data_IF_946590949683
#
_entry.id   IF_946590949683
#
_cell.length_a   1.000
_cell.length_b   1.000
_cell.length_c   1.000
_cell.angle_alpha   90.00
_cell.angle_beta   90.00
_cell.angle_gamma   90.00
#
_symmetry.space_group_name_H-M   'P 1'
#
loop_
_entity.id
_entity.type
_entity.pdbx_description
1 polymer ?
#
# COMPACT_ATOMS: atom_id res chain seq x y z
N UNK A 1 -33.91 25.68 -1.03
CA UNK A 1 -32.04 25.60 -1.28
C UNK A 1 -32.01 24.19 -1.59
N UNK A 2 -31.29 23.49 -2.50
CA UNK A 2 -31.37 22.31 -2.46
C UNK A 2 -30.02 21.83 -1.87
N UNK A 3 -29.72 21.35 -0.70
CA UNK A 3 -28.07 20.96 0.48
C UNK A 3 -27.17 20.13 -0.56
N UNK A 4 -26.15 21.06 -1.30
CA UNK A 4 -25.06 20.77 -2.13
C UNK A 4 -24.47 19.57 -1.51
N UNK A 5 -25.35 17.98 -1.43
CA UNK A 5 -24.65 16.83 -0.84
C UNK A 5 -23.58 16.76 -2.15
N UNK A 6 -21.87 16.47 -2.25
CA UNK A 6 -21.69 15.60 -3.37
C UNK A 6 -21.91 14.57 -3.54
N UNK A 7 -22.78 13.80 -4.14
CA UNK A 7 -22.98 12.56 -4.74
C UNK A 7 -22.25 11.58 -5.50
N UNK A 8 -21.37 12.47 -6.19
CA UNK A 8 -19.83 11.60 -6.66
C UNK A 8 -18.46 12.17 -6.30
N UNK A 9 -18.06 10.35 -6.54
CA UNK A 9 -16.17 11.13 -6.08
C UNK A 9 -16.01 9.57 -6.07
N UNK A 10 -14.24 9.54 -6.94
CA UNK A 10 -14.24 8.28 -7.43
C UNK A 10 -13.63 7.45 -5.87
N UNK A 11 -14.42 6.18 -5.79
CA UNK A 11 -14.13 5.05 -4.35
C UNK A 11 -12.95 5.29 -3.96
N UNK A 12 -12.87 5.37 -2.78
CA UNK A 12 -11.31 5.43 -2.49
C UNK A 12 -10.61 4.44 -2.74
N UNK A 13 -9.29 4.35 -2.98
CA UNK A 13 -8.84 2.86 -3.56
C UNK A 13 -8.55 2.98 -5.14
N UNK A 14 -9.11 4.06 -5.85
CA UNK A 14 -9.19 3.51 -6.74
C UNK A 14 -7.87 4.08 -7.58
N UNK A 15 -7.32 3.63 -8.24
CA UNK A 15 -5.82 3.92 -8.85
C UNK A 15 -5.84 5.33 -9.63
N UNK A 16 -5.11 5.74 -9.41
CA UNK A 16 -4.80 7.07 -10.65
C UNK A 16 -4.79 6.33 -12.16
N UNK A 17 -5.36 7.17 -13.30
CA UNK A 17 -5.41 6.64 -14.31
C UNK A 17 -3.93 6.50 -14.69
N UNK A 18 -3.46 8.37 -14.54
CA UNK A 18 -2.03 8.61 -15.03
C UNK A 18 -0.66 7.79 -14.36
N UNK A 19 -1.00 7.34 -13.00
CA UNK A 19 -0.06 5.88 -12.66
C UNK A 19 -0.01 5.22 -13.55
N UNK A 20 -1.21 4.30 -13.29
CA UNK A 20 -1.79 2.80 -14.06
C UNK A 20 -1.04 3.18 -15.62
N UNK A 21 -1.16 4.10 -16.58
CA UNK A 21 -1.05 4.29 -17.73
C UNK A 21 0.91 4.50 -18.03
N UNK A 22 1.58 4.91 -16.80
CA UNK A 22 3.40 5.12 -16.99
C UNK A 22 3.59 3.82 -16.37
N UNK A 23 3.01 2.74 -15.31
CA UNK A 23 3.03 0.97 -14.75
C UNK A 23 3.27 0.71 -16.66
N UNK A 24 2.42 0.06 -17.13
CA UNK A 24 2.00 -0.34 -18.71
C UNK A 24 2.96 0.34 -19.69
N UNK A 25 3.00 1.37 -19.72
CA UNK A 25 4.11 2.19 -20.84
C UNK A 25 5.82 1.59 -20.36
N UNK A 26 6.10 1.51 -18.93
CA UNK A 26 7.67 0.98 -18.67
C UNK A 26 7.05 -0.71 -18.56
N UNK A 27 5.86 -1.55 -18.85
CA UNK A 27 5.87 -2.72 -18.16
C UNK A 27 6.24 -3.08 -20.11
N UNK A 28 5.39 -2.33 -20.83
CA UNK A 28 5.61 -2.48 -22.28
C UNK A 28 6.85 -2.57 -22.63
N UNK A 29 7.74 -1.40 -22.52
CA UNK A 29 9.15 -0.93 -22.67
C UNK A 29 10.24 -2.60 -21.93
N UNK A 30 9.80 -2.62 -20.59
CA UNK A 30 10.79 -4.20 -20.01
C UNK A 30 10.49 -5.16 -21.51
N UNK A 31 9.10 -5.64 -21.60
CA UNK A 31 8.81 -6.29 -22.65
C UNK A 31 9.69 -6.82 -23.83
N UNK A 32 9.70 -5.08 -24.24
CA UNK A 32 9.74 -4.89 -25.63
C UNK A 32 11.84 -4.79 -25.60
N UNK A 33 12.33 -4.70 -24.54
CA UNK A 33 13.87 -4.76 -24.38
C UNK A 33 14.36 -6.10 -24.06
N UNK A 34 13.07 -7.32 -24.16
CA UNK A 34 13.31 -8.91 -23.92
C UNK A 34 13.23 -9.42 -22.59
N UNK A 35 12.48 -8.15 -21.50
CA UNK A 35 11.74 -9.28 -20.71
C UNK A 35 12.76 -9.67 -19.69
N UNK A 36 12.66 -10.41 -18.90
CA UNK A 36 13.18 -11.39 -18.17
C UNK A 36 14.73 -11.63 -18.16
N UNK A 37 14.49 -12.35 -19.24
CA UNK A 37 15.81 -12.77 -20.12
C UNK A 37 16.44 -11.94 -20.31
N UNK A 38 16.73 -10.62 -20.86
CA UNK A 38 17.82 -9.68 -20.93
C UNK A 38 18.00 -8.63 -19.72
N UNK A 39 16.68 -9.25 -18.62
CA UNK A 39 17.54 -9.10 -17.40
C UNK A 39 18.27 -9.79 -16.08
N UNK A 40 18.25 -11.13 -16.43
CA UNK A 40 18.81 -12.57 -16.26
C UNK A 40 20.54 -12.37 -17.01
N UNK A 41 20.85 -11.90 -18.12
CA UNK A 41 21.52 -11.38 -18.83
C UNK A 41 22.51 -10.78 -18.20
N UNK A 42 21.97 -9.19 -18.36
CA UNK A 42 22.55 -7.92 -17.70
C UNK A 42 22.71 -8.57 -15.84
N UNK A 43 22.12 -9.02 -15.82
CA UNK A 43 22.37 -9.29 -13.52
C UNK A 43 23.76 -10.31 -13.95
N UNK A 44 23.74 -11.32 -14.32
CA UNK A 44 24.86 -12.17 -14.72
C UNK A 44 26.01 -11.28 -14.52
N UNK A 45 26.09 -10.13 -15.83
CA UNK A 45 27.36 -9.50 -16.11
C UNK A 45 27.30 -8.29 -15.04
N UNK A 46 26.60 -7.83 -14.59
CA UNK A 46 26.30 -6.79 -13.17
C UNK A 46 25.94 -7.20 -11.87
N UNK A 47 26.27 -8.14 -11.65
CA UNK A 47 25.73 -8.82 -10.05
C UNK A 47 25.61 -8.05 -9.06
N UNK A 48 26.53 -7.31 -8.57
CA UNK A 48 26.70 -5.77 -7.85
C UNK A 48 25.04 -5.02 -7.99
N UNK A 49 24.89 -4.43 -9.13
CA UNK A 49 23.92 -3.75 -9.17
C UNK A 49 22.93 -4.90 -9.36
N UNK A 50 22.81 -6.08 -9.75
CA UNK A 50 21.36 -6.35 -9.66
C UNK A 50 20.86 -6.85 -8.36
N UNK A 51 22.05 -7.24 -7.51
CA UNK A 51 21.54 -7.19 -5.92
C UNK A 51 20.94 -6.22 -5.21
N UNK A 52 22.06 -4.85 -5.92
CA UNK A 52 21.38 -3.49 -5.38
C UNK A 52 19.28 -3.02 -5.75
N UNK A 53 19.18 -3.76 -6.91
CA UNK A 53 17.63 -3.54 -7.20
C UNK A 53 17.23 -4.35 -6.57
N UNK A 54 17.43 -5.68 -5.73
CA UNK A 54 17.12 -6.72 -5.57
C UNK A 54 16.29 -6.14 -4.59
N UNK A 55 17.41 -5.58 -3.72
CA UNK A 55 17.17 -5.28 -2.21
C UNK A 55 15.97 -3.86 -1.61
N UNK A 56 16.22 -3.17 -3.37
CA UNK A 56 15.06 -1.92 -3.16
C UNK A 56 13.45 -2.98 -3.54
N UNK A 57 13.41 -3.96 -3.91
CA UNK A 57 12.35 -4.66 -4.52
C UNK A 57 11.79 -5.24 -3.38
N UNK A 58 12.14 -5.91 -2.70
CA UNK A 58 12.50 -6.57 -1.02
C UNK A 58 10.58 -5.43 -0.65
N UNK A 59 9.67 -5.78 0.43
CA UNK A 59 8.92 -5.19 1.12
C UNK A 59 9.53 -4.73 1.95
N UNK A 60 10.05 -3.54 2.12
CA UNK A 60 10.38 -2.77 3.34
C UNK A 60 8.97 -2.76 4.57
N UNK A 61 9.27 -3.18 5.33
CA UNK A 61 8.75 -3.50 6.41
C UNK A 61 8.51 -1.51 6.96
N UNK A 62 8.29 -0.71 6.26
CA UNK A 62 8.04 0.85 6.43
C UNK A 62 6.76 0.77 7.60
N UNK A 63 7.08 0.24 8.53
CA UNK A 63 5.62 0.64 10.20
C UNK A 63 5.50 1.94 9.86
N UNK A 64 4.64 2.06 8.66
CA UNK A 64 4.31 3.57 8.38
C UNK A 64 2.47 3.46 9.95
N UNK A 65 2.98 4.34 10.96
CA UNK A 65 1.66 4.11 12.59
C UNK A 65 0.46 4.94 11.43
N UNK A 66 -0.37 4.07 11.62
CA UNK A 66 -1.65 4.43 11.30
C UNK A 66 -2.26 3.53 10.71
N UNK A 67 -1.82 2.14 10.41
CA UNK A 67 -2.99 1.11 9.95
C UNK A 67 -3.99 0.75 11.43
N UNK A 68 -5.06 0.66 11.18
CA UNK A 68 -6.09 0.28 12.22
C UNK A 68 -5.98 -1.09 12.72
N UNK A 69 -5.13 -2.10 10.99
CA UNK A 69 -4.84 -3.38 11.95
C UNK A 69 -3.42 -3.53 12.38
N UNK A 70 -2.81 -2.45 12.87
CA UNK A 70 -1.11 -2.85 13.13
C UNK A 70 -2.05 -3.86 14.68
N UNK A 71 -1.08 -4.81 14.68
CA UNK A 71 -0.94 -5.50 15.84
C UNK A 71 -0.09 -4.69 17.26
N UNK A 72 0.82 -3.55 17.19
CA UNK A 72 0.92 -2.66 18.01
C UNK A 72 0.04 -1.88 18.55
N UNK A 73 -1.21 -1.62 17.96
CA UNK A 73 -2.41 -0.89 18.28
C UNK A 73 -2.99 -1.49 19.11
N UNK A 74 -2.87 -3.00 18.92
CA UNK A 74 -4.15 -3.74 19.76
C UNK A 74 -3.63 -4.06 20.74
N UNK A 75 -2.06 -4.25 21.10
CA UNK A 75 -1.65 -4.30 22.21
C UNK A 75 -1.22 -3.00 22.96
N UNK A 76 -1.42 -1.71 22.49
CA UNK A 76 -1.42 -0.95 23.61
C UNK A 76 -2.61 -0.32 24.23
N UNK A 77 -3.84 -0.68 23.31
CA UNK A 77 -5.32 -1.05 23.62
C UNK A 77 -5.28 -2.25 24.79
N UNK A 78 -4.94 -2.93 24.53
CA UNK A 78 -4.84 -3.91 25.53
C UNK A 78 -4.26 -3.76 27.01
N UNK A 79 -2.97 -3.11 27.15
CA UNK A 79 -2.17 -2.67 28.17
C UNK A 79 -3.11 -1.71 28.67
N UNK A 80 -3.55 -0.39 28.24
CA UNK A 80 -4.09 0.39 28.56
C UNK A 80 -5.66 0.15 29.11
N UNK A 81 -5.53 -0.56 29.92
CA UNK A 81 -7.27 -1.18 30.79
C UNK A 81 -8.18 -0.14 31.10
N UNK A 82 -8.55 0.67 29.37
CA UNK A 82 -9.70 1.52 29.64
C UNK A 82 -10.81 0.64 29.48
N UNK A 83 -11.57 0.64 30.51
CA UNK A 83 -12.99 -0.49 30.07
C UNK A 83 -13.90 0.90 30.65
N UNK A 84 -13.91 1.61 29.11
CA UNK A 84 -15.16 2.63 28.51
C UNK A 84 -16.70 2.02 28.98
N UNK A 85 -17.15 2.31 30.17
CA UNK A 85 -18.53 1.47 30.71
C UNK A 85 -19.77 1.55 29.54
N UNK A 86 -20.46 0.18 29.69
CA UNK A 86 -21.39 0.37 29.25
C UNK A 86 -22.44 1.43 29.15
N UNK A 87 -22.74 2.06 28.90
CA UNK A 87 -24.28 3.17 29.21
C UNK A 87 -25.37 2.60 29.93
N UNK A 88 -26.08 3.26 30.81
CA UNK A 88 -26.81 2.58 31.76
C UNK A 88 -28.12 2.13 30.61
N UNK A 89 -28.65 1.35 30.47
CA UNK A 89 -29.90 0.70 30.09
C UNK A 89 -31.16 1.53 30.27
N UNK A 90 -31.89 1.99 29.62
CA UNK A 90 -33.25 2.72 29.57
C UNK A 90 -34.14 1.92 29.62
N UNK A 91 -34.49 1.49 31.11
CA UNK A 91 -35.20 0.46 31.52
C UNK A 91 -37.09 1.68 31.88
N UNK A 92 -37.61 1.47 31.63
CA UNK A 92 -39.35 1.77 31.66
C UNK A 92 -39.27 3.35 31.88
#
# INVERSE_FOLDING_TARGET
MAIGRKTGGRAKGTPNKKTTAVKEALQQAFEDMGGSGALASWGKENPGEFYKLWIKLLPQDINHGGQPENPLTTLMMQISGKTLKPAPEVDE
#
